data_IF_360790431634
#
_entry.id   IF_360790431634
#
_cell.length_a   1.000
_cell.length_b   1.000
_cell.length_c   1.000
_cell.angle_alpha   90.00
_cell.angle_beta   90.00
_cell.angle_gamma   90.00
#
_symmetry.space_group_name_H-M   'P 1'
#
loop_
_entity.id
_entity.type
_entity.pdbx_description
1 polymer ?
#
# COMPACT_ATOMS: atom_id res chain seq x y z
N UNK A 1 -27.89 -14.54 16.55
CA UNK A 1 -27.50 -13.56 15.56
C UNK A 1 -26.30 -12.88 15.44
N UNK A 2 -25.55 -13.23 14.50
CA UNK A 2 -24.12 -12.82 15.00
C UNK A 2 -23.63 -11.45 14.14
N UNK A 3 -23.55 -10.45 14.25
CA UNK A 3 -22.95 -9.36 14.05
C UNK A 3 -22.24 -9.30 13.17
N UNK A 4 -21.75 -9.08 11.96
CA UNK A 4 -20.58 -9.52 11.17
C UNK A 4 -20.09 -8.44 11.78
N UNK A 5 -19.13 -8.60 12.68
CA UNK A 5 -17.67 -7.60 12.42
C UNK A 5 -17.29 -6.90 11.70
N UNK A 6 -17.27 -5.89 11.18
CA UNK A 6 -16.50 -4.87 10.24
C UNK A 6 -15.25 -5.41 10.58
N UNK A 7 -14.61 -5.60 9.55
CA UNK A 7 -12.84 -5.66 9.88
C UNK A 7 -11.88 -4.41 9.91
N UNK A 8 -11.89 -3.82 10.52
CA UNK A 8 -11.03 -2.72 10.61
C UNK A 8 -9.52 -3.43 10.01
N UNK A 9 -9.29 -3.03 8.63
CA UNK A 9 -8.28 -3.26 7.95
C UNK A 9 -7.07 -2.53 8.37
N UNK A 10 -6.58 -2.67 9.77
CA UNK A 10 -5.45 -2.11 10.30
C UNK A 10 -4.03 -2.88 9.46
N UNK A 11 -3.29 -1.87 8.60
CA UNK A 11 -2.55 -2.68 8.12
C UNK A 11 -1.22 -3.49 9.10
N UNK A 12 -0.18 -3.86 8.42
CA UNK A 12 0.53 -4.56 9.13
C UNK A 12 1.75 -3.50 9.71
N UNK A 13 2.38 -3.37 11.15
CA UNK A 13 2.67 -2.98 11.77
C UNK A 13 4.67 -3.22 11.44
N UNK A 14 4.66 -4.40 11.62
CA UNK A 14 6.16 -4.57 10.93
C UNK A 14 6.80 -4.86 9.78
N UNK A 15 5.34 -5.02 8.95
CA UNK A 15 5.49 -5.34 7.32
C UNK A 15 5.61 -4.22 6.44
N UNK A 16 6.73 -3.81 5.86
CA UNK A 16 7.03 -2.39 4.78
C UNK A 16 6.99 -2.89 3.32
N UNK A 17 6.68 -2.51 2.45
CA UNK A 17 6.65 -2.70 1.41
C UNK A 17 7.42 -1.18 0.54
N UNK A 18 8.52 -1.64 -0.44
CA UNK A 18 8.87 -0.41 -0.87
C UNK A 18 9.21 -0.84 -2.46
N UNK A 19 8.88 0.65 -3.07
CA UNK A 19 9.50 0.15 -4.52
C UNK A 19 8.26 -0.41 -5.39
N UNK A 20 7.11 -0.42 -4.82
CA UNK A 20 6.24 -0.74 -5.40
C UNK A 20 6.29 -2.61 -5.97
N UNK A 21 7.13 -3.24 -5.46
CA UNK A 21 7.17 -5.18 -5.65
C UNK A 21 5.99 -5.84 -5.81
N UNK A 22 4.91 -5.28 -4.64
CA UNK A 22 3.84 -6.16 -4.59
C UNK A 22 2.67 -4.65 -3.98
N UNK A 23 1.90 -4.28 -4.49
CA UNK A 23 0.95 -3.41 -3.51
C UNK A 23 0.25 -3.78 -2.19
N UNK A 24 0.30 -2.94 -1.21
CA UNK A 24 0.13 -3.21 -0.15
C UNK A 24 -1.22 -3.74 0.55
N UNK A 25 -2.37 -3.83 -0.12
CA UNK A 25 -3.88 -3.97 -0.21
C UNK A 25 -3.10 -5.68 -1.19
N UNK A 26 -2.67 -6.22 -1.91
CA UNK A 26 -2.32 -7.51 -2.14
C UNK A 26 -1.86 -8.14 -0.94
N UNK A 27 -0.69 -7.61 -0.21
CA UNK A 27 -0.38 -8.34 0.85
C UNK A 27 -1.62 -8.68 1.57
N UNK A 28 -2.59 -8.28 2.15
CA UNK A 28 -3.29 -8.36 2.50
C UNK A 28 -4.54 -9.41 2.54
N UNK A 29 -4.13 -8.94 0.82
CA UNK A 29 -5.14 -10.32 0.66
C UNK A 29 -4.53 -11.71 0.43
N UNK A 30 -2.99 -11.58 0.51
CA UNK A 30 -1.83 -13.02 1.03
C UNK A 30 -2.23 -13.72 2.32
N UNK A 31 -2.56 -12.33 3.12
CA UNK A 31 -3.09 -13.02 4.58
C UNK A 31 -3.92 -13.08 4.90
N UNK A 32 -5.10 -12.90 4.02
CA UNK A 32 -6.92 -13.59 4.04
C UNK A 32 -6.63 -15.12 3.51
N UNK A 33 -5.94 -15.05 2.74
CA UNK A 33 -5.82 -16.81 2.13
C UNK A 33 -6.92 -16.70 0.68
N UNK A 34 -6.42 -15.05 -0.24
CA UNK A 34 -7.25 -15.02 -1.02
C UNK A 34 -6.59 -14.39 -2.43
N UNK A 35 -5.18 -14.83 -1.70
CA UNK A 35 -4.11 -14.58 -3.62
C UNK A 35 -4.43 -16.20 -4.31
N UNK A 36 -4.08 -16.35 -5.50
CA UNK A 36 -3.87 -17.42 -6.41
C UNK A 36 -3.20 -18.45 -5.71
N UNK A 37 -3.20 -19.77 -5.74
CA UNK A 37 -2.00 -20.50 -5.00
C UNK A 37 -1.50 -20.34 -3.81
N UNK A 38 -2.61 -20.66 -3.05
CA UNK A 38 -2.83 -20.76 -1.42
C UNK A 38 -3.33 -21.90 -0.84
N UNK A 39 -3.71 -22.66 -1.78
CA UNK A 39 -3.83 -24.25 -0.64
C UNK A 39 -2.85 -24.94 -0.13
N UNK A 40 -3.23 -25.48 0.84
CA UNK A 40 -2.58 -26.30 2.00
C UNK A 40 -1.47 -26.49 1.13
N UNK A 41 -1.79 -27.08 -0.10
CA UNK A 41 -0.35 -28.10 -0.92
C UNK A 41 0.34 -27.04 -1.56
N UNK A 42 0.33 -26.04 -1.97
CA UNK A 42 0.82 -25.07 -2.80
C UNK A 42 1.94 -24.45 -1.49
N UNK A 43 1.62 -24.59 -0.35
CA UNK A 43 2.85 -24.35 0.98
C UNK A 43 3.66 -25.71 1.13
N UNK A 44 3.31 -26.75 0.45
CA UNK A 44 4.18 -28.28 0.81
C UNK A 44 3.02 -28.81 1.68
N UNK A 45 2.23 -28.25 2.27
CA UNK A 45 1.63 -29.29 3.65
C UNK A 45 0.74 -30.20 3.22
N UNK A 46 0.69 -31.16 3.69
CA UNK A 46 -0.22 -32.46 3.70
C UNK A 46 -1.73 -32.40 3.25
N UNK A 47 -2.19 -33.08 2.93
CA UNK A 47 -3.77 -32.88 2.96
C UNK A 47 -4.79 -32.88 4.30
N UNK A 48 -4.23 -33.58 5.74
CA UNK A 48 -4.39 -33.50 6.57
C UNK A 48 -4.03 -31.87 7.04
N UNK A 49 -2.85 -31.33 7.33
CA UNK A 49 -3.24 -30.19 7.80
C UNK A 49 -4.14 -28.87 7.28
N UNK A 50 -4.18 -27.88 8.31
CA UNK A 50 -4.54 -26.78 8.21
C UNK A 50 -3.71 -25.90 8.00
N UNK A 51 -3.34 -24.84 6.62
CA UNK A 51 -2.97 -23.71 7.27
C UNK A 51 -2.52 -22.93 8.68
N UNK A 52 -4.17 -22.43 8.56
CA UNK A 52 -3.68 -22.17 10.51
C UNK A 52 -3.65 -23.02 11.33
N UNK A 53 -3.54 -24.15 11.31
CA UNK A 53 -2.82 -24.97 12.59
C UNK A 53 -1.61 -25.01 12.94
N UNK A 54 -0.96 -25.03 10.90
CA UNK A 54 0.81 -24.84 11.09
C UNK A 54 1.30 -23.75 11.26
N UNK A 55 0.41 -22.67 11.10
CA UNK A 55 0.94 -20.96 11.46
C UNK A 55 0.92 -20.68 13.16
N UNK A 56 0.03 -21.67 13.99
CA UNK A 56 0.37 -21.51 15.35
C UNK A 56 1.42 -22.39 15.50
N UNK A 57 1.41 -23.63 14.82
CA UNK A 57 2.47 -24.43 15.28
C UNK A 57 3.80 -23.67 14.87
N UNK A 58 4.13 -23.18 13.84
CA UNK A 58 5.56 -22.23 12.81
C UNK A 58 5.40 -21.15 13.99
N UNK A 59 4.24 -20.38 14.65
CA UNK A 59 4.44 -19.26 15.35
C UNK A 59 5.30 -19.16 16.72
N UNK A 60 5.02 -21.22 17.12
CA UNK A 60 5.43 -21.06 18.55
C UNK A 60 6.88 -21.66 18.37
N UNK A 61 6.87 -22.08 17.32
CA UNK A 61 8.51 -22.55 16.92
C UNK A 61 9.71 -21.64 16.73
N UNK A 62 9.19 -20.29 15.68
CA UNK A 62 9.39 -19.05 15.63
C UNK A 62 9.71 -18.24 16.92
N UNK A 63 8.94 -18.63 17.89
CA UNK A 63 9.05 -17.71 19.73
C UNK A 63 9.92 -18.33 19.82
N UNK A 64 9.88 -19.95 20.50
CA UNK A 64 11.37 -20.40 21.08
C UNK A 64 12.26 -20.17 20.11
N UNK A 65 12.87 -20.14 19.03
CA UNK A 65 13.84 -19.54 18.13
C UNK A 65 14.69 -18.56 18.82
N UNK A 66 13.33 -17.12 18.70
CA UNK A 66 13.54 -15.92 18.94
C UNK A 66 13.85 -15.76 20.39
N UNK A 67 13.64 -15.91 21.30
CA UNK A 67 13.77 -15.84 22.66
C UNK A 67 15.17 -16.65 23.12
N UNK A 68 15.59 -18.04 22.21
CA UNK A 68 17.43 -18.39 22.66
C UNK A 68 18.34 -17.23 21.41
N UNK A 69 17.55 -17.02 20.47
CA UNK A 69 18.32 -15.60 19.91
C UNK A 69 18.49 -14.43 20.48
N UNK A 70 17.61 -14.09 21.60
CA UNK A 70 17.49 -12.51 22.00
C UNK A 70 18.12 -12.65 23.77
N UNK A 71 17.99 -13.54 23.99
CA UNK A 71 18.87 -14.24 25.17
C UNK A 71 20.30 -14.27 25.14
N UNK A 72 20.58 -14.98 23.76
CA UNK A 72 22.34 -15.15 23.68
C UNK A 72 23.29 -14.02 22.80
N UNK A 73 22.13 -13.07 22.22
CA UNK A 73 22.72 -11.96 20.99
C UNK A 73 23.64 -11.32 21.69
N UNK A 74 23.34 -11.01 23.05
CA UNK A 74 24.09 -9.79 23.89
C UNK A 74 25.62 -10.13 24.69
N UNK A 75 25.72 -11.82 24.49
CA UNK A 75 26.84 -12.18 24.76
C UNK A 75 27.77 -12.37 24.35
N UNK A 76 29.11 -11.31 24.67
CA UNK A 76 29.88 -11.14 24.13
C UNK A 76 31.47 -12.44 23.75
N UNK A 77 31.11 -13.44 25.43
CA UNK A 77 31.94 -14.75 24.47
C UNK A 77 31.49 -15.47 23.63
N UNK A 78 30.25 -14.99 22.82
CA UNK A 78 29.57 -16.10 21.96
C UNK A 78 29.90 -15.51 20.39
N UNK A 79 30.62 -16.11 19.53
CA UNK A 79 30.65 -15.40 18.02
C UNK A 79 29.22 -15.55 17.80
N UNK A 80 29.44 -13.75 16.84
CA UNK A 80 28.35 -13.30 16.55
C UNK A 80 27.47 -14.33 15.50
N UNK A 81 28.61 -14.76 14.32
CA UNK A 81 27.81 -15.40 13.33
C UNK A 81 27.25 -16.96 13.58
N UNK A 82 27.62 -17.35 14.55
CA UNK A 82 27.11 -18.84 15.41
C UNK A 82 26.09 -18.02 16.03
N UNK A 83 25.38 -17.09 16.74
CA UNK A 83 24.17 -17.16 17.13
C UNK A 83 23.24 -16.60 16.18
N UNK A 84 23.41 -15.45 15.68
CA UNK A 84 23.09 -14.77 14.53
C UNK A 84 22.49 -15.50 13.15
N UNK A 85 23.57 -16.26 12.37
CA UNK A 85 22.98 -16.81 11.56
C UNK A 85 22.95 -18.64 11.68
N UNK A 86 23.84 -19.35 12.17
CA UNK A 86 23.54 -20.89 12.39
C UNK A 86 22.74 -21.38 12.97
N UNK A 87 22.39 -20.28 14.13
CA UNK A 87 21.56 -20.81 15.62
C UNK A 87 20.20 -19.96 15.17
N UNK A 88 20.15 -19.04 14.79
CA UNK A 88 18.82 -18.60 14.65
C UNK A 88 18.16 -18.16 12.49
N UNK A 89 18.56 -17.23 12.02
CA UNK A 89 18.80 -17.21 10.83
C UNK A 89 18.32 -18.48 10.01
N UNK A 90 19.59 -19.61 9.77
CA UNK A 90 19.33 -20.69 8.74
C UNK A 90 17.90 -21.45 9.77
N UNK A 91 18.57 -21.49 10.99
CA UNK A 91 16.81 -22.67 11.74
C UNK A 91 15.77 -21.58 11.15
N UNK A 92 15.59 -20.21 11.18
CA UNK A 92 14.33 -19.70 11.26
C UNK A 92 13.92 -20.00 9.46
N UNK A 93 14.87 -19.81 8.22
CA UNK A 93 14.58 -19.76 7.01
C UNK A 93 14.09 -21.63 6.95
N UNK A 94 15.06 -22.90 7.51
CA UNK A 94 14.61 -24.06 7.26
C UNK A 94 12.97 -24.59 8.16
N UNK A 95 13.40 -24.44 9.29
CA UNK A 95 12.05 -24.82 10.04
C UNK A 95 11.32 -23.81 10.14
N UNK A 96 10.82 -22.87 9.57
CA UNK A 96 9.76 -21.73 10.19
C UNK A 96 9.48 -21.53 8.25
N UNK A 97 10.02 -20.94 7.38
CA UNK A 97 9.78 -20.93 6.05
C UNK A 97 10.46 -21.88 4.88
N UNK A 98 10.66 -22.93 5.38
CA UNK A 98 10.65 -24.22 4.33
C UNK A 98 11.57 -24.16 3.43
N UNK A 99 13.08 -23.74 3.57
CA UNK A 99 13.85 -23.72 2.98
C UNK A 99 14.92 -24.94 3.21
N UNK A 100 14.23 -26.27 2.98
CA UNK A 100 14.55 -27.58 2.96
C UNK A 100 16.26 -27.95 2.37
N UNK A 101 16.38 -27.33 1.29
CA UNK A 101 17.86 -27.27 0.40
C UNK A 101 18.73 -26.16 0.60
N UNK A 102 18.33 -25.09 1.84
CA UNK A 102 19.40 -23.94 2.16
C UNK A 102 20.56 -24.49 1.73
N UNK A 103 21.89 -23.67 1.26
CA UNK A 103 23.33 -24.24 1.63
C UNK A 103 23.76 -23.22 1.43
N UNK A 104 25.41 -23.35 2.29
CA UNK A 104 26.07 -22.25 2.41
C UNK A 104 26.70 -22.14 1.21
N UNK A 105 27.09 -20.74 0.19
CA UNK A 105 27.74 -20.80 -0.59
C UNK A 105 29.10 -20.36 -0.74
N UNK A 106 29.05 -18.93 0.73
CA UNK A 106 30.21 -17.86 0.83
C UNK A 106 30.46 -16.73 -0.06
N UNK A 107 30.53 -17.06 -1.32
CA UNK A 107 30.63 -16.18 -2.49
C UNK A 107 30.05 -16.18 -3.92
N UNK A 108 29.44 -15.88 -4.49
CA UNK A 108 29.43 -16.04 -5.92
C UNK A 108 30.72 -15.01 -6.91
N UNK A 109 30.51 -15.71 -8.38
CA UNK A 109 31.32 -14.72 -9.17
C UNK A 109 30.99 -14.76 -10.00
N UNK A 110 30.82 -13.63 -10.73
CA UNK A 110 29.89 -12.78 -11.58
C UNK A 110 30.88 -12.09 -12.30
N UNK A 111 30.68 -12.04 -13.60
CA UNK A 111 31.43 -11.04 -14.54
C UNK A 111 32.68 -10.50 -13.96
N UNK A 112 33.70 -11.45 -13.53
CA UNK A 112 34.97 -10.83 -12.66
C UNK A 112 34.69 -10.09 -11.32
N UNK A 113 33.38 -10.46 -11.20
CA UNK A 113 32.75 -9.36 -9.61
C UNK A 113 32.52 -10.71 -8.86
N UNK A 114 33.18 -10.43 -7.56
CA UNK A 114 32.61 -11.34 -6.27
C UNK A 114 31.32 -11.08 -4.94
N UNK A 115 30.68 -11.60 -5.58
CA UNK A 115 29.64 -11.52 -4.42
C UNK A 115 29.42 -12.03 -3.17
N UNK A 116 29.55 -11.54 -2.13
CA UNK A 116 29.42 -11.97 -0.77
C UNK A 116 27.83 -12.39 -0.81
N UNK A 117 27.65 -13.97 -1.06
CA UNK A 117 26.50 -14.35 -0.78
C UNK A 117 26.64 -15.79 0.01
N UNK A 118 26.28 -15.41 1.67
CA UNK A 118 26.08 -16.71 2.36
C UNK A 118 25.69 -17.80 1.88
N UNK A 119 24.54 -18.15 1.52
CA UNK A 119 23.70 -19.11 1.23
C UNK A 119 22.39 -18.71 -0.12
N UNK A 120 22.67 -19.98 -0.69
CA UNK A 120 21.67 -19.96 -1.57
C UNK A 120 20.50 -21.23 -1.51
N UNK A 121 19.47 -21.29 -1.87
CA UNK A 121 18.20 -22.48 -2.29
C UNK A 121 17.97 -22.72 -3.47
N UNK A 122 17.13 -23.72 -3.54
CA UNK A 122 16.83 -24.11 -5.38
C UNK A 122 17.65 -23.96 -6.41
N UNK A 123 18.99 -24.85 -5.58
CA UNK A 123 20.38 -24.49 -7.00
C UNK A 123 20.62 -23.64 -7.10
N UNK A 124 20.71 -22.29 -6.56
CA UNK A 124 21.61 -21.18 -6.86
C UNK A 124 20.36 -20.16 -6.93
N UNK A 125 18.86 -20.20 -7.73
CA UNK A 125 17.79 -19.21 -8.40
C UNK A 125 17.52 -18.59 -7.21
N UNK A 126 17.81 -18.69 -5.28
CA UNK A 126 17.64 -18.04 -4.25
C UNK A 126 18.61 -17.59 -3.94
N UNK A 127 19.17 -16.57 -4.08
CA UNK A 127 20.84 -16.04 -3.25
C UNK A 127 20.22 -15.61 -1.95
N UNK A 128 20.63 -15.68 -1.17
CA UNK A 128 20.76 -14.94 0.44
C UNK A 128 22.18 -14.39 1.07
N UNK A 129 21.72 -13.52 1.61
CA UNK A 129 22.62 -12.75 2.06
C UNK A 129 22.50 -12.80 3.64
N UNK A 130 22.78 -13.54 4.53
CA UNK A 130 22.54 -13.73 6.22
C UNK A 130 24.08 -13.37 6.47
N UNK A 131 23.28 -11.92 7.50
CA UNK A 131 24.15 -11.60 8.25
C UNK A 131 23.81 -11.58 10.10
N UNK A 132 24.96 -10.55 10.20
CA UNK A 132 25.35 -10.73 12.21
C UNK A 132 24.42 -8.92 12.05
N UNK A 133 23.80 -8.92 13.18
CA UNK A 133 23.17 -7.62 14.18
C UNK A 133 23.97 -6.16 14.13
N UNK A 134 25.05 -6.56 13.83
CA UNK A 134 26.05 -5.72 13.81
C UNK A 134 25.99 -5.20 12.67
N UNK A 135 25.33 -5.36 11.45
CA UNK A 135 25.52 -4.82 10.07
C UNK A 135 24.06 -4.30 10.04
N UNK A 136 23.76 -3.21 9.48
CA UNK A 136 22.46 -2.05 8.97
C UNK A 136 22.42 -2.49 7.65
N UNK A 137 21.72 -2.88 7.23
CA UNK A 137 21.25 -3.60 5.67
C UNK A 137 21.71 -2.57 4.41
N UNK A 138 21.37 -0.94 5.24
CA UNK A 138 21.26 0.28 4.14
C UNK A 138 22.86 0.38 4.53
N UNK A 139 23.62 0.83 5.48
CA UNK A 139 24.88 1.31 5.45
C UNK A 139 26.16 0.27 4.56
N UNK A 140 26.99 1.02 4.09
CA UNK A 140 28.03 0.78 3.07
C UNK A 140 28.85 -0.36 4.77
N UNK A 141 29.58 -1.58 4.39
CA UNK A 141 30.17 -1.47 5.39
C UNK A 141 31.54 -2.46 4.40
N UNK A 142 32.84 -2.09 4.99
CA UNK A 142 34.25 -2.80 4.04
C UNK A 142 34.12 -4.17 4.38
N UNK A 143 33.69 -4.80 5.10
CA UNK A 143 32.99 -6.23 5.21
C UNK A 143 32.54 -6.95 4.12
N UNK A 144 31.54 -6.26 3.23
CA UNK A 144 30.40 -6.58 2.28
C UNK A 144 31.38 -6.44 0.81
N UNK A 145 31.86 -5.64 0.98
CA UNK A 145 32.35 -5.08 -0.16
C UNK A 145 34.47 -5.82 -0.60
N UNK A 146 34.71 -5.63 -2.08
CA UNK A 146 36.14 -5.86 -2.35
C UNK A 146 37.03 -4.48 -2.73
N UNK A 147 38.37 -5.19 -2.74
CA UNK A 147 39.31 -4.40 -2.97
C UNK A 147 39.07 -2.78 -2.37
N UNK A 148 38.49 -3.19 -1.08
CA UNK A 148 39.09 -1.69 -0.28
C UNK A 148 37.58 -1.09 -0.85
N UNK A 149 36.83 -1.15 -1.06
CA UNK A 149 35.37 -0.40 -1.61
C UNK A 149 34.27 -0.91 -0.47
N UNK A 150 33.30 0.01 -0.03
CA UNK A 150 32.65 -0.33 0.96
C UNK A 150 30.93 -0.78 0.24
N UNK A 151 30.14 -1.65 0.95
CA UNK A 151 29.12 -1.85 0.21
C UNK A 151 27.54 -2.12 0.99
N UNK A 152 26.66 -1.68 1.06
CA UNK A 152 25.61 -2.08 2.02
C UNK A 152 24.67 -3.40 1.39
N UNK A 153 24.33 -4.28 2.36
CA UNK A 153 23.59 -5.81 1.99
C UNK A 153 22.64 -5.68 1.36
N UNK A 154 22.07 -4.45 0.91
CA UNK A 154 20.65 -4.68 0.28
C UNK A 154 21.57 -4.19 -0.83
N UNK A 155 22.48 -2.90 -1.06
CA UNK A 155 23.03 -2.87 -2.70
C UNK A 155 23.70 -4.24 -2.86
N UNK A 156 24.52 -4.70 -2.06
CA UNK A 156 24.87 -6.35 -2.69
C UNK A 156 24.13 -6.99 -3.48
N UNK A 157 22.91 -7.39 -2.47
CA UNK A 157 22.08 -8.01 -3.38
C UNK A 157 21.37 -7.99 -4.69
N UNK A 158 20.76 -6.16 -4.16
CA UNK A 158 20.57 -6.10 -5.60
C UNK A 158 21.55 -5.74 -6.76
N UNK A 159 22.42 -5.60 -6.34
CA UNK A 159 23.69 -5.98 -8.03
C UNK A 159 23.66 -7.03 -8.78
N UNK A 160 23.56 -8.34 -7.26
CA UNK A 160 24.01 -9.07 -7.92
C UNK A 160 22.15 -9.90 -8.88
N UNK A 161 21.60 -9.38 -8.08
CA UNK A 161 20.09 -9.87 -8.84
C UNK A 161 19.75 -8.88 -10.09
N UNK A 162 20.31 -8.10 -10.35
CA UNK A 162 20.44 -7.52 -11.65
C UNK A 162 21.24 -8.05 -12.66
N UNK A 163 22.24 -9.02 -12.01
CA UNK A 163 23.24 -9.42 -12.96
C UNK A 163 23.31 -10.41 -13.54
N UNK A 164 22.00 -11.27 -12.21
CA UNK A 164 22.47 -12.58 -12.66
C UNK A 164 20.58 -13.37 -12.94
N UNK A 165 20.72 -13.49 -14.64
CA UNK A 165 19.55 -13.97 -14.91
C UNK A 165 18.55 -15.33 -14.27
N UNK A 166 19.94 -16.18 -13.67
CA UNK A 166 18.97 -17.05 -12.69
C UNK A 166 18.78 -17.12 -11.56
N UNK A 167 18.94 -15.34 -11.04
CA UNK A 167 18.25 -15.09 -9.81
C UNK A 167 17.70 -14.05 -9.90
N UNK A 168 15.67 -14.23 -9.67
CA UNK A 168 15.25 -13.13 -9.96
C UNK A 168 15.09 -12.68 -8.04
N UNK A 169 14.80 -13.24 -7.62
CA UNK A 169 14.82 -13.27 -6.44
C UNK A 169 15.71 -13.61 -5.35
N UNK A 170 15.79 -12.47 -3.72
CA UNK A 170 16.99 -12.69 -3.68
C UNK A 170 16.56 -12.18 -2.07
N UNK A 171 17.25 -13.17 -1.01
CA UNK A 171 16.71 -12.74 0.86
C UNK A 171 18.11 -11.86 1.41
N UNK A 172 17.87 -10.54 2.50
CA UNK A 172 18.78 -10.30 2.73
C UNK A 172 18.58 -10.18 4.42
N UNK A 173 19.28 -10.14 5.57
CA UNK A 173 18.72 -10.45 6.59
C UNK A 173 19.96 -9.94 7.46
N UNK A 174 20.26 -9.54 8.65
CA UNK A 174 20.50 -9.25 10.04
C UNK A 174 20.31 -9.67 10.76
N UNK A 175 19.39 -10.74 10.91
CA UNK A 175 18.91 -10.95 12.41
C UNK A 175 17.86 -10.20 12.97
N UNK A 176 17.78 -9.05 12.64
CA UNK A 176 16.58 -8.20 13.27
C UNK A 176 15.79 -7.76 11.61
N UNK A 177 15.72 -8.14 10.37
CA UNK A 177 15.78 -7.44 9.87
C UNK A 177 15.38 -8.54 8.49
N UNK A 178 14.50 -8.77 7.93
CA UNK A 178 14.53 -9.44 6.55
C UNK A 178 13.85 -9.37 5.83
N UNK A 179 14.62 -9.12 4.51
CA UNK A 179 14.48 -8.03 3.27
C UNK A 179 14.15 -9.65 1.70
N UNK A 180 12.63 -9.33 1.29
CA UNK A 180 12.82 -9.97 0.34
C UNK A 180 13.19 -8.99 -1.06
N UNK A 181 14.16 -9.24 -1.58
CA UNK A 181 14.09 -8.08 -2.94
C UNK A 181 14.17 -8.88 -4.24
N UNK A 182 13.71 -8.34 -5.27
CA UNK A 182 13.60 -8.27 -6.69
C UNK A 182 14.21 -7.89 -7.62
N UNK A 183 14.92 -8.25 -8.75
CA UNK A 183 15.79 -7.62 -9.77
C UNK A 183 15.05 -5.99 -9.79
N UNK A 184 15.59 -5.53 -10.36
CA UNK A 184 15.06 -4.34 -10.22
C UNK A 184 15.99 -3.09 -11.36
N UNK A 185 15.32 -2.63 -12.14
CA UNK A 185 15.93 -1.79 -13.54
C UNK A 185 16.62 -0.19 -13.25
N UNK A 186 16.08 -0.17 -11.58
CA UNK A 186 16.05 1.38 -11.88
C UNK A 186 16.40 1.27 -10.22
N UNK A 187 17.75 1.72 -10.73
CA UNK A 187 18.50 1.97 -9.67
C UNK A 187 18.41 2.86 -8.51
N UNK A 188 17.63 3.77 -8.43
CA UNK A 188 17.06 5.32 -8.07
C UNK A 188 15.76 4.54 -6.89
N UNK A 189 15.37 3.96 -7.09
CA UNK A 189 13.93 3.01 -6.57
C UNK A 189 13.83 1.68 -5.86
N UNK A 190 14.52 1.54 -4.63
CA UNK A 190 14.90 0.05 -3.86
C UNK A 190 13.56 -0.56 -4.10
N UNK A 191 13.25 -1.62 -4.27
CA UNK A 191 12.14 -2.08 -4.18
C UNK A 191 12.72 -3.84 -3.56
N UNK A 192 11.32 -3.45 -2.34
CA UNK A 192 11.75 -5.18 -1.59
C UNK A 192 10.54 -4.96 -0.26
N UNK A 193 10.24 -6.03 0.24
CA UNK A 193 9.71 -6.04 1.11
C UNK A 193 10.15 -6.34 2.63
N UNK A 194 10.21 -5.94 3.61
CA UNK A 194 10.49 -5.68 4.86
C UNK A 194 10.12 -6.22 6.06
N UNK A 195 10.35 -7.46 6.54
CA UNK A 195 10.09 -7.44 7.76
C UNK A 195 10.76 -7.19 9.01
N UNK A 196 10.32 -6.51 10.48
CA UNK A 196 11.05 -6.15 11.30
C UNK A 196 11.04 -7.58 12.49
N UNK A 197 12.10 -8.73 12.19
CA UNK A 197 11.92 -9.71 13.21
C UNK A 197 12.19 -8.97 14.44
N UNK A 198 12.26 -8.28 14.63
CA UNK A 198 12.25 -7.86 16.49
C UNK A 198 11.23 -7.72 16.77
N UNK A 199 10.53 -6.85 16.03
CA UNK A 199 9.08 -6.31 16.44
C UNK A 199 8.25 -7.20 16.51
N UNK A 200 8.38 -8.01 15.40
CA UNK A 200 7.19 -9.33 15.39
C UNK A 200 7.20 -10.35 16.41
N UNK A 201 8.88 -10.78 17.00
CA UNK A 201 8.32 -11.35 18.16
C UNK A 201 8.54 -11.09 19.37
N UNK A 202 9.10 -9.60 19.22
CA UNK A 202 9.30 -8.92 20.68
C UNK A 202 7.67 -8.34 21.41
N UNK A 203 7.00 -8.00 20.12
CA UNK A 203 5.26 -7.48 20.45
C UNK A 203 4.32 -8.49 20.14
N UNK A 204 4.77 -9.70 19.45
CA UNK A 204 3.90 -10.86 20.14
C UNK A 204 3.19 -10.65 18.74
N UNK A 205 3.63 -10.15 17.43
CA UNK A 205 2.75 -9.60 16.34
C UNK A 205 2.52 -11.24 15.35
N UNK A 206 1.65 -11.80 15.81
CA UNK A 206 0.90 -12.94 15.57
C UNK A 206 0.63 -12.74 13.61
N UNK A 207 -0.74 -11.47 13.30
CA UNK A 207 -0.62 -11.33 12.20
C UNK A 207 0.42 -10.96 10.85
N UNK A 208 1.73 -9.86 11.63
CA UNK A 208 2.61 -9.68 10.85
C UNK A 208 3.11 -11.07 10.38
N UNK A 209 3.42 -11.56 11.50
CA UNK A 209 4.23 -13.16 11.22
C UNK A 209 3.64 -13.96 10.29
N UNK A 210 2.41 -14.25 10.05
CA UNK A 210 1.54 -14.94 9.28
C UNK A 210 1.50 -14.63 7.92
N UNK A 211 1.71 -13.26 7.83
CA UNK A 211 1.91 -12.74 6.65
C UNK A 211 3.64 -12.44 6.03
N UNK A 212 4.10 -12.63 6.55
CA UNK A 212 5.86 -12.43 6.59
C UNK A 212 5.75 -14.26 6.07
N UNK A 213 5.49 -15.37 6.58
CA UNK A 213 4.58 -16.86 6.84
C UNK A 213 4.87 -16.77 5.23
N UNK A 214 3.45 -16.63 4.80
CA UNK A 214 2.55 -17.02 3.75
C UNK A 214 3.22 -16.05 2.12
N UNK A 215 4.10 -14.95 2.70
CA UNK A 215 5.10 -14.46 1.58
C UNK A 215 6.20 -14.67 1.37
N UNK A 216 7.27 -14.76 2.20
CA UNK A 216 8.83 -15.28 1.92
C UNK A 216 8.95 -16.66 2.39
N UNK A 217 7.51 -17.74 2.59
CA UNK A 217 8.11 -19.36 2.27
C UNK A 217 8.88 -19.91 0.87
N UNK A 218 9.17 -20.25 1.52
CA UNK A 218 10.00 -21.00 0.18
C UNK A 218 9.55 -21.38 -0.97
N UNK A 219 8.21 -22.11 -0.95
CA UNK A 219 6.90 -22.75 -2.32
C UNK A 219 6.87 -21.38 -2.32
N UNK A 220 6.73 -20.15 -2.51
CA UNK A 220 6.36 -18.66 -3.17
C UNK A 220 7.30 -18.25 -4.27
N UNK A 221 8.60 -18.73 -4.02
CA UNK A 221 9.89 -18.20 -4.80
C UNK A 221 10.64 -19.43 -5.32
N UNK A 222 10.71 -20.41 -4.84
CA UNK A 222 10.87 -22.03 -6.05
C UNK A 222 10.69 -21.43 -7.57
N UNK A 223 11.32 -21.89 -8.01
CA UNK A 223 11.08 -21.74 -9.56
C UNK A 223 10.47 -22.67 -10.05
N UNK A 224 9.19 -22.58 -11.12
CA UNK A 224 8.71 -23.57 -11.60
C UNK A 224 8.77 -24.07 -12.81
N UNK A 225 8.71 -25.20 -13.71
CA UNK A 225 8.97 -25.34 -14.89
C UNK A 225 10.51 -25.15 -15.25
N UNK A 226 11.45 -25.21 -14.61
CA UNK A 226 13.09 -24.12 -14.98
C UNK A 226 13.21 -23.58 -15.29
N UNK A 227 12.00 -21.88 -14.64
CA UNK A 227 12.03 -21.03 -15.42
C UNK A 227 12.03 -20.15 -14.06
N UNK A 228 12.76 -19.30 -13.67
CA UNK A 228 12.96 -18.07 -12.95
C UNK A 228 11.84 -16.97 -12.81
N UNK A 229 11.18 -17.25 -13.79
CA UNK A 229 9.85 -15.98 -13.71
C UNK A 229 8.72 -16.76 -13.64
N UNK A 230 8.54 -18.35 -13.43
CA UNK A 230 7.90 -18.62 -13.03
C UNK A 230 7.44 -19.29 -11.41
N UNK A 231 7.44 -18.63 -10.31
CA UNK A 231 6.93 -18.65 -9.26
C UNK A 231 6.30 -18.10 -8.79
N UNK A 232 5.61 -18.70 -7.79
CA UNK A 232 4.31 -17.74 -7.15
C UNK A 232 4.41 -16.16 -7.01
N UNK A 233 5.07 -15.88 -6.45
CA UNK A 233 5.51 -14.58 -6.51
C UNK A 233 5.48 -13.77 -7.24
N UNK A 234 5.99 -14.05 -8.72
CA UNK A 234 5.75 -13.63 -10.13
C UNK A 234 4.42 -13.64 -10.00
N UNK A 235 3.78 -14.46 -10.09
CA UNK A 235 2.07 -14.62 -10.65
C UNK A 235 1.17 -13.97 -9.67
N UNK A 236 1.94 -14.03 -8.26
CA UNK A 236 1.16 -12.63 -7.65
C UNK A 236 1.45 -11.32 -8.31
N UNK A 237 2.40 -11.17 -8.44
CA UNK A 237 3.14 -9.58 -8.80
C UNK A 237 2.56 -9.44 -10.09
N UNK A 238 2.42 -9.93 -11.06
CA UNK A 238 1.64 -9.65 -12.62
C UNK A 238 0.51 -9.87 -12.21
N UNK A 239 -0.46 -10.37 -11.40
CA UNK A 239 -2.04 -10.26 -10.82
C UNK A 239 -2.02 -8.94 -10.35
N UNK A 240 -1.11 -8.45 -9.31
CA UNK A 240 -1.24 -7.20 -9.04
C UNK A 240 -1.43 -5.90 -9.43
N UNK A 241 0.23 -6.13 -11.02
CA UNK A 241 0.31 -5.18 -11.89
C UNK A 241 -1.25 -4.91 -12.31
N UNK A 242 -2.02 -6.10 -13.14
CA UNK A 242 -3.32 -6.07 -13.65
C UNK A 242 -4.23 -5.40 -13.21
N UNK A 243 -4.35 -5.67 -11.68
CA UNK A 243 -5.31 -5.02 -11.15
C UNK A 243 -5.09 -3.63 -10.82
N UNK A 244 -3.67 -3.24 -10.47
CA UNK A 244 -3.59 -1.92 -10.71
C UNK A 244 -3.60 -1.10 -12.12
N UNK A 245 -3.75 -1.70 -13.35
CA UNK A 245 -4.02 -0.82 -14.43
C UNK A 245 -5.39 -0.67 -14.71
N UNK A 246 -6.05 -2.08 -13.77
CA UNK A 246 -7.58 -1.84 -14.44
C UNK A 246 -8.13 -0.57 -13.06
N UNK A 247 -7.81 -0.75 -12.04
CA UNK A 247 -8.09 0.16 -11.05
C UNK A 247 -8.01 1.39 -11.77
N UNK A 248 -6.83 2.31 -12.76
CA UNK A 248 -6.22 3.36 -13.16
C UNK A 248 -7.68 3.64 -14.31
N UNK A 249 -7.85 2.73 -15.36
CA UNK A 249 -8.49 3.14 -16.57
C UNK A 249 -10.24 2.75 -15.59
N UNK A 250 -9.98 2.28 -14.41
CA UNK A 250 -11.60 2.57 -13.97
C UNK A 250 -11.84 4.14 -13.08
N UNK A 251 -10.87 4.80 -12.64
CA UNK A 251 -10.69 5.91 -11.80
C UNK A 251 -10.81 6.83 -12.78
N UNK A 252 -10.26 7.01 -14.25
CA UNK A 252 -10.25 7.79 -15.15
C UNK A 252 -11.71 7.91 -15.29
N UNK A 253 -12.44 6.57 -15.82
CA UNK A 253 -14.13 7.09 -16.05
C UNK A 253 -15.02 7.28 -14.70
N UNK A 254 -14.08 6.91 -13.63
CA UNK A 254 -14.91 7.21 -12.42
C UNK A 254 -15.39 9.16 -11.98
N UNK A 255 -14.15 9.77 -12.26
CA UNK A 255 -13.67 10.77 -12.53
C UNK A 255 -14.49 12.21 -13.28
N UNK A 256 -14.43 11.24 -14.70
CA UNK A 256 -15.14 11.71 -15.52
C UNK A 256 -16.97 11.56 -15.71
N UNK A 257 -17.01 10.81 -15.27
CA UNK A 257 -18.56 10.71 -14.73
C UNK A 257 -19.20 11.26 -12.84
N UNK A 258 -18.13 11.46 -12.48
CA UNK A 258 -17.97 12.52 -11.13
C UNK A 258 -18.10 13.89 -11.87
N UNK A 259 -17.45 14.59 -12.41
CA UNK A 259 -17.56 15.57 -13.26
C UNK A 259 -19.12 16.01 -14.08
N UNK A 260 -19.47 14.74 -14.77
CA UNK A 260 -20.82 14.90 -15.05
C UNK A 260 -21.96 15.23 -13.94
N UNK A 261 -21.52 14.22 -12.92
CA UNK A 261 -22.64 13.72 -11.71
C UNK A 261 -22.79 15.31 -11.31
N UNK A 262 -21.61 16.01 -10.50
CA UNK A 262 -21.19 17.69 -9.72
C UNK A 262 -21.66 18.76 -10.80
N UNK A 263 -21.36 18.29 -12.06
CA UNK A 263 -22.29 19.58 -12.98
C UNK A 263 -23.28 19.70 -13.05
N UNK A 264 -24.11 18.61 -13.79
CA UNK A 264 -25.25 18.43 -13.85
C UNK A 264 -25.98 18.62 -12.24
N UNK A 265 -25.23 18.00 -11.09
CA UNK A 265 -26.34 18.41 -10.18
C UNK A 265 -26.33 19.94 -9.40
N UNK A 266 -25.11 20.78 -9.52
CA UNK A 266 -24.99 22.01 -9.34
C UNK A 266 -26.33 22.72 -10.18
N UNK A 267 -26.31 22.25 -11.61
CA UNK A 267 -27.34 23.05 -12.34
C UNK A 267 -28.56 22.91 -12.54
N UNK A 268 -28.83 21.73 -11.77
CA UNK A 268 -30.30 21.13 -11.28
C UNK A 268 -30.67 21.52 -10.43
N UNK A 269 -30.14 22.48 -9.15
CA UNK A 269 -30.42 22.64 -8.26
C UNK A 269 -31.41 23.80 -8.42
N UNK A 270 -32.78 23.91 -7.71
CA UNK A 270 -33.18 25.33 -7.84
C UNK A 270 -32.86 26.37 -6.95
N UNK A 271 -31.77 26.01 -5.85
CA UNK A 271 -31.38 27.37 -5.76
C UNK A 271 -30.22 27.92 -6.25
N UNK A 272 -29.68 27.19 -7.27
CA UNK A 272 -28.57 27.76 -8.07
C UNK A 272 -28.86 28.53 -9.11
N UNK A 273 -30.45 29.90 -8.98
CA UNK A 273 -30.80 30.59 -10.04
C UNK A 273 -29.11 31.07 -10.56
N UNK A 274 -28.75 32.05 -9.99
CA UNK A 274 -27.99 32.51 -10.16
C UNK A 274 -26.99 32.00 -11.07
N UNK A 275 -25.82 30.87 -10.79
CA UNK A 275 -24.97 30.36 -11.58
C UNK A 275 -25.67 29.58 -12.82
N UNK A 276 -26.87 29.52 -12.93
CA UNK A 276 -27.54 29.57 -14.42
C UNK A 276 -27.73 30.63 -15.13
N UNK A 277 -27.91 31.57 -14.80
CA UNK A 277 -27.71 33.10 -15.39
C UNK A 277 -26.78 33.57 -16.04
N UNK A 278 -25.96 33.46 -14.79
CA UNK A 278 -24.11 33.54 -15.10
C UNK A 278 -23.71 32.38 -16.42
N UNK A 279 -23.72 31.85 -16.29
CA UNK A 279 -23.46 30.69 -17.23
C UNK A 279 -24.59 31.43 -19.10
N UNK A 280 -25.69 30.99 -19.00
CA UNK A 280 -26.35 31.85 -19.82
C UNK A 280 -26.35 33.65 -20.30
N UNK A 281 -25.86 33.85 -19.69
CA UNK A 281 -25.27 35.92 -20.17
C UNK A 281 -23.33 35.49 -20.58
N UNK A 282 -23.08 34.04 -20.79
CA UNK A 282 -21.85 34.13 -20.44
C UNK A 282 -20.93 34.54 -19.53
N UNK A 283 -21.39 35.40 -18.45
CA UNK A 283 -20.01 36.04 -17.19
C UNK A 283 -19.92 34.73 -16.47
N UNK A 284 -19.68 33.81 -16.64
CA UNK A 284 -19.37 32.52 -16.13
C UNK A 284 -19.11 31.67 -17.25
N UNK A 285 -17.99 31.54 -18.23
CA UNK A 285 -17.92 30.51 -19.10
C UNK A 285 -17.74 29.19 -19.00
N UNK A 286 -18.24 27.99 -19.79
CA UNK A 286 -18.13 26.81 -19.62
C UNK A 286 -16.82 26.21 -18.76
N UNK A 287 -15.81 26.87 -19.83
CA UNK A 287 -14.30 26.02 -19.47
C UNK A 287 -14.41 27.36 -17.72
N UNK A 288 -14.44 27.89 -17.19
CA UNK A 288 -14.49 28.48 -16.00
C UNK A 288 -15.28 27.39 -15.18
N UNK A 289 -16.23 27.39 -15.37
CA UNK A 289 -17.54 26.11 -14.38
C UNK A 289 -16.76 24.69 -14.21
N UNK A 290 -16.20 24.10 -16.00
CA UNK A 290 -15.39 23.02 -15.73
C UNK A 290 -14.03 23.08 -14.86
N UNK A 291 -13.11 24.42 -14.86
CA UNK A 291 -11.99 24.06 -14.31
C UNK A 291 -12.28 24.18 -12.89
N UNK A 292 -13.20 24.58 -12.11
CA UNK A 292 -14.04 24.58 -10.89
C UNK A 292 -14.66 22.96 -10.39
N UNK A 293 -15.01 22.22 -11.24
CA UNK A 293 -15.60 20.97 -11.15
C UNK A 293 -14.14 20.51 -10.84
N UNK A 294 -13.07 20.36 -11.96
CA UNK A 294 -11.81 19.72 -11.74
C UNK A 294 -11.73 20.00 -10.52
N UNK A 295 -11.13 21.20 -9.81
CA UNK A 295 -10.64 21.73 -8.57
C UNK A 295 -11.49 21.28 -7.01
N UNK A 296 -12.79 20.79 -7.28
CA UNK A 296 -13.61 20.24 -6.84
C UNK A 296 -13.33 18.56 -6.18
N UNK A 297 -13.37 18.12 -7.75
CA UNK A 297 -13.32 16.90 -7.72
C UNK A 297 -11.81 16.31 -7.14
N UNK A 298 -10.35 17.10 -7.81
CA UNK A 298 -9.29 17.14 -6.82
C UNK A 298 -9.17 17.23 -5.51
N UNK A 299 -9.86 18.13 -4.72
CA UNK A 299 -10.43 18.22 -3.51
C UNK A 299 -10.60 17.25 -2.69
N UNK A 300 -11.68 16.68 -3.53
CA UNK A 300 -12.09 14.74 -2.93
C UNK A 300 -10.89 13.90 -2.92
N UNK A 301 -10.61 13.68 -4.24
CA UNK A 301 -9.11 13.15 -4.19
C UNK A 301 -8.27 12.95 -3.50
N UNK A 302 -7.64 14.48 -3.13
CA UNK A 302 -6.79 14.74 -1.92
C UNK A 302 -7.47 14.37 -0.66
N UNK A 303 -8.51 14.67 -0.70
CA UNK A 303 -8.80 14.50 1.09
C UNK A 303 -8.87 12.62 1.41
N UNK A 304 -9.42 11.61 0.56
CA UNK A 304 -9.70 10.70 0.18
C UNK A 304 -7.92 10.18 0.07
N UNK A 305 -7.31 10.52 -0.07
CA UNK A 305 -5.54 10.40 0.19
C UNK A 305 -5.05 10.51 1.20
N UNK A 306 -5.24 11.67 1.71
CA UNK A 306 -5.19 12.37 2.94
C UNK A 306 -5.41 11.75 4.90
N UNK A 307 -7.04 11.56 4.28
CA UNK A 307 -7.68 10.71 5.14
C UNK A 307 -7.08 9.27 5.57
N UNK A 308 -7.01 8.58 4.62
CA UNK A 308 -6.20 7.17 4.10
C UNK A 308 -4.91 7.10 4.90
N UNK A 309 -4.39 7.95 4.56
CA UNK A 309 -3.06 8.25 4.77
C UNK A 309 -2.77 8.34 6.55
N UNK A 310 -3.55 9.16 6.90
CA UNK A 310 -3.48 9.76 8.39
C UNK A 310 -2.42 10.95 8.37
N UNK A 311 -2.58 11.71 7.20
CA UNK A 311 -1.72 12.95 6.93
C UNK A 311 -2.26 14.16 6.95
N UNK A 312 -3.78 14.52 7.68
CA UNK A 312 -4.38 15.95 7.55
C UNK A 312 -3.96 16.25 8.94
N UNK A 313 -3.95 15.48 10.01
CA UNK A 313 -3.66 16.03 11.26
C UNK A 313 -2.52 16.54 11.64
N UNK A 314 -2.39 17.65 12.70
CA UNK A 314 -1.06 17.95 13.21
C UNK A 314 -0.45 16.93 14.13
N UNK A 315 0.80 16.89 13.96
CA UNK A 315 1.66 15.89 14.84
C UNK A 315 0.91 16.15 16.22
N UNK A 316 0.38 17.15 17.15
CA UNK A 316 0.50 17.49 18.04
C UNK A 316 -1.56 17.51 18.07
N UNK A 317 -2.14 16.67 17.57
CA UNK A 317 -3.45 16.34 17.13
C UNK A 317 -3.40 15.90 18.63
N UNK A 318 -4.65 15.93 19.48
CA UNK A 318 -5.40 14.95 20.19
C UNK A 318 -6.36 13.49 19.56
N UNK A 319 -6.57 12.96 20.02
CA UNK A 319 -7.64 12.00 19.87
C UNK A 319 -8.71 12.29 19.52
N UNK A 320 -9.01 13.08 20.68
CA UNK A 320 -10.99 14.07 20.40
C UNK A 320 -10.43 14.38 19.92
N UNK A 321 -9.70 15.33 19.33
CA UNK A 321 -9.73 16.65 18.45
C UNK A 321 -9.91 15.63 16.50
N UNK A 322 -9.41 14.49 16.55
CA UNK A 322 -9.51 13.93 15.56
C UNK A 322 -10.73 12.54 15.39
N UNK A 323 -11.02 12.46 16.86
CA UNK A 323 -12.62 12.00 16.57
C UNK A 323 -13.39 12.75 16.14
N UNK A 324 -13.48 14.11 17.04
CA UNK A 324 -14.58 15.18 15.80
C UNK A 324 -14.42 15.14 14.87
N UNK A 325 -13.06 15.19 14.11
CA UNK A 325 -13.00 15.31 12.62
C UNK A 325 -13.98 13.71 11.75
N UNK A 326 -13.08 13.08 12.48
CA UNK A 326 -13.94 12.01 11.99
C UNK A 326 -15.40 11.17 11.66
N UNK A 327 -15.67 11.93 13.17
CA UNK A 327 -17.39 11.23 13.40
C UNK A 327 -18.66 12.52 12.69
N UNK A 328 -17.72 13.78 12.51
CA UNK A 328 -18.22 15.36 12.06
C UNK A 328 -18.23 15.34 10.45
N UNK A 329 -16.93 15.19 10.34
CA UNK A 329 -16.35 16.27 8.68
C UNK A 329 -15.70 15.11 8.11
N UNK A 330 -15.24 14.16 7.94
CA UNK A 330 -14.69 13.08 7.10
C UNK A 330 -15.04 12.41 6.33
N UNK A 331 -14.87 12.67 4.81
CA UNK A 331 -15.16 11.93 3.58
C UNK A 331 -15.29 10.52 3.93
N UNK A 332 -15.22 9.81 4.22
CA UNK A 332 -15.49 8.45 4.95
C UNK A 332 -16.61 8.21 5.45
N UNK A 333 -17.40 9.07 5.79
CA UNK A 333 -18.49 9.45 6.28
C UNK A 333 -19.25 9.28 4.87
N UNK A 334 -19.59 10.21 4.13
CA UNK A 334 -19.87 10.26 2.63
C UNK A 334 -19.73 9.06 1.88
N UNK A 335 -18.32 8.18 2.07
CA UNK A 335 -18.30 6.87 1.56
C UNK A 335 -19.11 6.14 2.04
N UNK A 336 -19.56 5.89 3.07
CA UNK A 336 -20.36 5.24 3.75
C UNK A 336 -22.24 5.34 3.24
N UNK A 337 -22.58 6.72 3.61
CA UNK A 337 -23.72 7.23 3.45
C UNK A 337 -23.85 6.91 1.83
N UNK A 338 -22.44 6.81 0.85
CA UNK A 338 -23.10 6.71 -0.21
C UNK A 338 -23.39 5.00 -0.83
N UNK A 339 -22.98 4.30 0.02
CA UNK A 339 -23.51 2.61 -0.24
C UNK A 339 -24.88 2.67 0.40
N UNK A 340 -25.89 3.70 0.72
CA UNK A 340 -26.92 3.52 1.37
C UNK A 340 -27.92 3.93 0.27
N UNK A 341 -28.92 3.76 -0.43
CA UNK A 341 -29.60 4.43 -1.12
C UNK A 341 -30.85 5.40 -0.43
N UNK A 342 -31.36 5.00 1.31
CA UNK A 342 -31.97 5.88 1.73
C UNK A 342 -31.35 7.72 2.21
N UNK A 343 -30.21 7.21 1.67
CA UNK A 343 -29.65 9.29 1.94
C UNK A 343 -29.61 9.93 0.81
N UNK A 344 -29.75 8.86 -0.49
CA UNK A 344 -30.00 9.72 -1.90
C UNK A 344 -31.16 10.89 -1.77
N UNK A 345 -31.02 12.07 -1.08
CA UNK A 345 -32.39 12.92 -1.32
C UNK A 345 -32.36 13.95 -1.98
N UNK A 346 -32.96 15.37 -1.88
CA UNK A 346 -32.86 16.09 -2.94
C UNK A 346 -32.49 17.01 -1.44
N UNK A 347 -31.86 16.91 -0.73
CA UNK A 347 -31.26 18.06 0.52
C UNK A 347 -30.22 18.36 0.28
N UNK A 348 -29.36 19.74 0.65
CA UNK A 348 -28.21 19.89 0.50
C UNK A 348 -27.23 19.96 1.88
N UNK A 349 -27.53 19.36 2.44
CA UNK A 349 -26.40 19.67 3.99
C UNK A 349 -25.91 18.96 4.13
N UNK A 350 -25.64 17.84 3.37
CA UNK A 350 -24.46 16.96 2.71
C UNK A 350 -23.23 17.54 2.65
N UNK A 351 -23.46 18.48 1.28
CA UNK A 351 -22.72 19.59 0.64
C UNK A 351 -22.40 20.58 1.87
N UNK A 352 -23.12 21.27 2.98
CA UNK A 352 -22.77 22.30 3.36
C UNK A 352 -21.50 21.64 4.21
N UNK A 353 -21.95 20.23 4.96
CA UNK A 353 -20.95 19.81 5.72
C UNK A 353 -19.77 19.53 5.20
N UNK A 354 -19.24 19.38 3.89
CA UNK A 354 -18.39 19.28 2.75
C UNK A 354 -17.52 20.41 2.85
N UNK A 355 -18.91 21.89 2.68
CA UNK A 355 -18.09 23.20 2.19
C UNK A 355 -17.53 23.66 3.59
N UNK A 356 -18.21 23.20 4.96
CA UNK A 356 -17.18 23.25 6.04
C UNK A 356 -16.17 22.59 6.71
N UNK A 357 -15.91 21.83 5.77
CA UNK A 357 -14.62 21.02 6.12
C UNK A 357 -13.46 21.66 5.09
N UNK A 358 -13.91 22.10 3.85
CA UNK A 358 -13.31 22.88 3.10
C UNK A 358 -12.48 23.93 3.81
N UNK A 359 -13.66 24.72 4.11
CA UNK A 359 -13.21 25.68 5.25
C UNK A 359 -12.05 25.84 6.14
N UNK A 360 -12.52 24.78 6.60
CA UNK A 360 -11.45 24.30 7.98
C UNK A 360 -9.89 23.93 7.69
N UNK A 361 -9.91 23.38 6.28
CA UNK A 361 -8.74 23.32 5.64
C UNK A 361 -8.06 24.08 4.96
N UNK A 362 -8.71 25.21 4.90
CA UNK A 362 -8.44 26.82 3.64
C UNK A 362 -7.51 27.24 5.30
N UNK A 363 -8.37 27.58 6.30
CA UNK A 363 -7.73 28.26 7.31
C UNK A 363 -6.91 27.76 8.33
N UNK A 364 -7.37 26.57 8.38
CA UNK A 364 -6.92 25.75 9.80
C UNK A 364 -8.12 25.58 10.93
N UNK A 365 -8.26 25.04 11.69
CA UNK A 365 -9.09 24.76 12.80
C UNK A 365 -8.40 23.83 13.95
N UNK A 366 -7.78 24.01 14.64
CA UNK A 366 -7.27 23.85 16.03
C UNK A 366 -7.98 22.76 16.50
N UNK A 367 -9.21 23.19 16.90
CA UNK A 367 -10.27 22.14 17.66
C UNK A 367 -10.75 20.91 16.82
N UNK A 368 -10.24 21.09 15.72
CA UNK A 368 -10.35 19.58 14.98
C UNK A 368 -8.85 19.11 14.60
N UNK A 369 -7.91 19.44 14.75
CA UNK A 369 -6.25 19.18 14.88
C UNK A 369 -6.29 19.67 13.26
N UNK A 370 -6.68 20.47 12.81
CA UNK A 370 -6.18 20.35 10.93
C UNK A 370 -5.70 21.59 10.74
N UNK A 371 -4.65 21.25 10.08
CA UNK A 371 -3.74 22.97 9.70
C UNK A 371 -3.96 23.84 8.76
N UNK A 372 -3.76 24.59 8.58
CA UNK A 372 -3.84 25.33 7.08
C UNK A 372 -3.56 25.07 5.83
N UNK A 373 -3.90 23.92 5.27
CA UNK A 373 -3.38 23.68 3.75
C UNK A 373 -3.34 24.79 2.95
N UNK A 374 -4.39 25.67 3.37
CA UNK A 374 -4.73 26.91 1.85
C UNK A 374 -4.20 26.09 0.61
N UNK A 375 -3.99 26.41 -0.36
CA UNK A 375 -3.47 25.95 -1.73
C UNK A 375 -5.03 25.59 -2.75
N UNK A 376 -5.20 24.52 -2.45
CA UNK A 376 -6.17 23.76 -3.43
C UNK A 376 -7.86 23.96 -1.91
N UNK A 377 -7.63 24.31 -1.19
CA UNK A 377 -8.91 24.53 -0.42
C UNK A 377 -8.98 26.74 0.02
N UNK A 378 -7.88 27.02 -0.77
CA UNK A 378 -8.55 28.85 -0.44
C UNK A 378 -9.48 29.14 -0.67
N UNK A 379 -9.98 29.79 -0.30
CA UNK A 379 -11.29 30.96 -0.63
C UNK A 379 -10.91 31.54 -2.23
N UNK A 380 -12.33 30.92 -2.94
CA UNK A 380 -11.45 31.80 -4.26
C UNK A 380 -11.39 31.34 -5.09
N UNK A 381 -10.97 29.36 -5.19
CA UNK A 381 -10.72 28.70 -6.09
C UNK A 381 -11.66 28.13 -6.32
N UNK A 382 -12.93 27.97 -6.40
CA UNK A 382 -14.25 27.55 -7.00
C UNK A 382 -15.30 28.85 -6.31
N UNK A 383 -15.18 29.68 -6.45
CA UNK A 383 -16.04 30.98 -6.06
C UNK A 383 -17.83 30.55 -6.49
N UNK A 384 -17.53 30.03 -7.49
CA UNK A 384 -19.07 29.83 -8.23
C UNK A 384 -19.51 28.54 -7.54
N UNK A 385 -19.13 27.46 -7.08
CA UNK A 385 -19.73 26.00 -6.49
C UNK A 385 -19.30 26.50 -5.04
N UNK A 386 -18.59 27.28 -4.38
CA UNK A 386 -18.38 27.30 -2.95
C UNK A 386 -19.80 28.16 -2.40
N UNK A 387 -20.55 28.66 -3.64
CA UNK A 387 -21.66 29.31 -3.23
C UNK A 387 -23.01 28.70 -3.19
N UNK A 388 -22.77 27.41 -4.01
CA UNK A 388 -24.04 27.06 -4.60
C UNK A 388 -23.92 26.05 -3.76
N UNK A 389 -25.63 25.20 -4.36
CA UNK A 389 -26.13 23.87 -3.33
C UNK A 389 -26.21 22.71 -4.21
N UNK A 390 -25.83 21.44 -4.00
CA UNK A 390 -26.13 20.31 -4.84
C UNK A 390 -27.05 19.15 -4.08
N UNK A 391 -27.93 18.52 -4.06
CA UNK A 391 -28.43 17.59 -3.97
C UNK A 391 -27.94 16.16 -3.43
N UNK A 392 -28.17 16.13 -1.83
CA UNK A 392 -27.45 15.06 -1.51
C UNK A 392 -27.18 13.96 -2.62
N UNK A 393 -28.45 13.55 -3.03
CA UNK A 393 -28.52 11.99 -4.63
C UNK A 393 -27.52 12.32 -5.59
N UNK A 394 -27.02 13.61 -6.30
CA UNK A 394 -25.96 13.96 -6.97
C UNK A 394 -24.59 14.28 -5.93
N UNK A 395 -24.31 14.34 -5.06
CA UNK A 395 -23.18 14.54 -4.36
C UNK A 395 -22.48 13.20 -3.85
N UNK A 396 -23.76 11.93 -3.63
CA UNK A 396 -23.41 10.79 -2.82
C UNK A 396 -23.32 9.65 -4.13
N UNK A 397 -23.99 9.93 -5.47
CA UNK A 397 -23.96 9.61 -6.49
C UNK A 397 -22.49 9.48 -7.02
N UNK A 398 -21.91 10.73 -6.81
CA UNK A 398 -20.17 11.31 -7.15
C UNK A 398 -19.20 11.04 -6.17
N UNK A 399 -19.14 10.78 -4.91
CA UNK A 399 -18.95 10.31 -3.89
C UNK A 399 -18.33 8.70 -4.39
N UNK A 400 -19.80 8.01 -4.31
CA UNK A 400 -19.81 6.30 -4.44
C UNK A 400 -19.00 6.04 -5.81
N UNK A 401 -18.90 7.02 -6.99
CA UNK A 401 -18.38 6.52 -8.26
C UNK A 401 -16.40 7.04 -7.84
N UNK A 402 -16.39 7.97 -6.78
CA UNK A 402 -14.86 7.85 -6.64
C UNK A 402 -14.12 6.82 -5.71
N UNK A 403 -15.34 6.37 -4.71
CA UNK A 403 -15.08 5.57 -3.66
C UNK A 403 -14.78 4.32 -4.45
N UNK A 404 -15.73 4.08 -5.24
CA UNK A 404 -15.66 2.27 -5.47
C UNK A 404 -16.07 2.13 -6.67
N UNK A 405 -15.37 1.08 -7.67
CA UNK A 405 -15.20 0.47 -9.09
C UNK A 405 -15.89 -0.78 -8.95
N UNK A 406 -16.68 -1.64 -9.88
CA UNK A 406 -17.41 -2.91 -10.07
C UNK A 406 -15.83 -3.58 -10.60
N UNK A 407 -16.45 -4.64 -9.74
CA UNK A 407 -15.05 -5.85 -9.87
C UNK A 407 -16.05 -7.45 -9.66
N UNK A 408 -16.51 -7.82 -11.22
CA UNK A 408 -17.46 -8.34 -11.87
C UNK A 408 -19.18 -8.29 -11.15
N UNK A 409 -19.52 -9.28 -9.99
CA UNK A 409 -20.45 -8.48 -9.46
C UNK A 409 -20.27 -8.27 -8.21
N UNK A 410 -18.78 -7.79 -7.60
CA UNK A 410 -18.93 -7.09 -6.30
C UNK A 410 -18.60 -5.65 -6.63
N UNK A 411 -18.79 -5.22 -5.69
CA UNK A 411 -18.19 -3.41 -5.92
C UNK A 411 -16.95 -3.86 -4.87
N UNK A 412 -15.82 -3.61 -5.12
CA UNK A 412 -14.37 -3.03 -4.71
C UNK A 412 -14.68 -1.18 -4.40
N UNK A 413 -13.53 -1.18 -3.12
CA UNK A 413 -13.06 -0.11 -3.16
C UNK A 413 -12.15 0.36 -3.54
N UNK A 414 -11.74 1.66 -4.24
CA UNK A 414 -10.95 2.38 -4.50
C UNK A 414 -9.97 2.96 -3.44
N UNK A 415 -8.77 1.92 -3.41
CA UNK A 415 -7.49 2.22 -2.29
C UNK A 415 -7.07 3.34 -2.35
N UNK A 416 -6.95 4.96 -2.07
CA UNK A 416 -5.87 5.67 -2.13
C UNK A 416 -4.93 5.91 -1.14
N UNK A 417 -5.17 4.94 -0.25
CA UNK A 417 -3.45 5.00 0.76
C UNK A 417 -2.37 4.45 -0.20
N UNK A 418 -2.76 3.34 -1.38
CA UNK A 418 -1.56 2.96 -1.83
C UNK A 418 -1.35 3.41 -2.95
N UNK A 419 -2.06 4.54 -3.92
CA UNK A 419 -2.04 5.17 -5.21
C UNK A 419 -1.02 6.25 -5.51
N UNK A 420 0.06 5.62 -6.35
CA UNK A 420 1.20 6.13 -5.92
C UNK A 420 1.01 7.73 -6.70
N UNK A 421 1.12 8.46 -6.58
CA UNK A 421 1.90 9.95 -7.27
C UNK A 421 1.96 10.30 -8.95
N UNK A 422 2.19 9.42 -9.06
CA UNK A 422 2.19 9.22 -10.47
C UNK A 422 1.04 8.62 -11.18
N UNK A 423 0.01 8.13 -10.36
CA UNK A 423 -0.91 6.81 -11.32
C UNK A 423 -1.99 8.47 -10.92
N UNK A 424 -2.21 8.88 -9.70
CA UNK A 424 -3.06 10.14 -9.96
C UNK A 424 -2.26 11.18 -10.54
N UNK A 425 -1.60 11.72 -10.70
CA UNK A 425 -1.31 12.36 -12.28
C UNK A 425 -1.81 11.97 -13.48
N UNK A 426 -1.19 11.00 -13.81
CA UNK A 426 -1.84 10.28 -15.30
C UNK A 426 -3.37 10.30 -14.95
N UNK A 427 -4.27 9.97 -14.50
CA UNK A 427 -5.67 10.32 -14.11
C UNK A 427 -5.97 12.00 -14.66
N UNK A 428 -5.09 13.04 -13.71
CA UNK A 428 -5.26 14.46 -14.13
C UNK A 428 -4.99 14.54 -15.06
N UNK A 429 -3.89 14.55 -16.11
CA UNK A 429 -3.24 14.51 -17.53
C UNK A 429 -4.94 14.12 -18.18
N UNK A 430 -5.42 13.01 -18.72
CA UNK A 430 -6.32 12.87 -18.79
C UNK A 430 -7.73 13.51 -19.06
N UNK A 431 -7.63 14.22 -17.46
CA UNK A 431 -9.31 14.84 -17.89
C UNK A 431 -8.88 16.32 -18.30
N UNK A 432 -7.49 16.88 -18.79
CA UNK A 432 -7.21 18.07 -18.78
C UNK A 432 -7.80 18.12 -20.79
N UNK A 433 -7.61 16.65 -21.26
CA UNK A 433 -8.18 16.49 -22.50
C UNK A 433 -9.58 16.50 -22.64
N UNK A 434 -10.65 16.73 -21.46
CA UNK A 434 -11.88 17.03 -22.11
C UNK A 434 -12.47 18.08 -21.96
N UNK A 435 -13.60 18.24 -22.98
CA UNK A 435 -13.68 19.89 -23.70
C UNK A 435 -15.29 19.88 -22.96
N UNK A 436 -15.71 20.54 -21.95
CA UNK A 436 -17.13 20.52 -21.71
C UNK A 436 -17.96 20.99 -22.36
N UNK A 437 -19.20 20.48 -22.72
CA UNK A 437 -20.48 20.73 -23.19
C UNK A 437 -21.33 21.61 -21.74
N UNK A 438 -21.84 22.24 -21.89
CA UNK A 438 -23.07 22.69 -21.13
C UNK A 438 -24.48 23.22 -21.75
N UNK A 439 -25.25 22.74 -21.65
CA UNK A 439 -26.39 23.45 -22.02
C UNK A 439 -27.11 23.66 -20.69
N UNK A 440 -27.52 24.97 -20.69
CA UNK A 440 -28.41 25.11 -19.34
C UNK A 440 -29.92 26.09 -19.49
N UNK A 441 -30.54 25.73 -20.94
CA UNK A 441 -32.10 25.58 -21.52
C UNK A 441 -32.76 24.21 -20.43
#
# INVERSE_FOLDING_TARGET
>A
MSVAGARESRGFTALRIEGGILPPEFLQSVAALEAPQQAGADYGLSRSLAIKEELARYWRIGNDLYSRYAERRPRTDLRTSTVGVEEWLAPFLRSLLGYDDLAATGSAMLDERVFKLTHSAFGGAVPLLLLTRDFDLDKADIRLGQEGRRQAAHGTMQEYLNAEDAALWGLVSNGSKLRLLRDNASLTRPSYIEADLDLIFAEELYPDFAALWLTAHASRLKPADDKTTSCIIETWRAKAHETGERVRENLRDGVTRTLRRLGNGFLRHRANVRLRQDLENGALSSERYFQQLLRLVYRLLFLFTAEERNLLHTPSATDSQRAIYSEGYALSRLRERALRRRHYDRNADLWQGLAIAFGALADGVPDLGLPALGGLFRSGECPDLDRAAIANEHLLEAIRTLAFFRSGNTLARVNYRDMDTEELGSVYESLLELRPVIDVD
#
